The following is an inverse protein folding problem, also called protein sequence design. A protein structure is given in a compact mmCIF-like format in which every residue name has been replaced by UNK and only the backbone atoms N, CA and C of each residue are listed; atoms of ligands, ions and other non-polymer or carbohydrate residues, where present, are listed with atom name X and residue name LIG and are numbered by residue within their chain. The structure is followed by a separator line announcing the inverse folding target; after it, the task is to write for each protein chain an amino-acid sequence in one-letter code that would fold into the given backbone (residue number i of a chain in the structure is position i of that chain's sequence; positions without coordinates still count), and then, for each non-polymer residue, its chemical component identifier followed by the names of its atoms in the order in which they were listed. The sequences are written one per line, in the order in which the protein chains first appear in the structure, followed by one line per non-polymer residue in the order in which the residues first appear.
data_IF_040947204553
#
_entry.id   IF_040947204553
#
_cell.length_a   1.000
_cell.length_b   1.000
_cell.length_c   1.000
_cell.angle_alpha   90.00
_cell.angle_beta   90.00
_cell.angle_gamma   90.00
#
_symmetry.space_group_name_H-M   'P 1'
#
loop_
_entity.id
_entity.type
_entity.pdbx_description
1 polymer ?
#
# COMPACT_ATOMS: atom_id res chain seq x y z
N UNK A 1 0.03 -27.79 29.91
CA UNK A 1 -1.58 -27.61 29.49
C UNK A 1 -2.00 -26.70 27.93
N UNK A 2 -1.41 -25.93 28.17
CA UNK A 2 -0.98 -25.21 26.52
C UNK A 2 -0.62 -25.74 25.08
N UNK A 3 0.20 -26.32 25.46
CA UNK A 3 0.76 -26.85 24.46
C UNK A 3 -0.05 -28.42 24.00
N UNK A 4 -0.69 -28.71 25.02
CA UNK A 4 -1.88 -30.01 24.80
C UNK A 4 -3.36 -29.04 23.83
N UNK A 5 -3.89 -27.62 24.53
CA UNK A 5 -4.75 -27.29 23.81
C UNK A 5 -4.26 -26.61 22.26
N UNK A 6 -3.28 -26.40 22.26
CA UNK A 6 -3.01 -26.44 20.71
C UNK A 6 -2.74 -27.66 20.29
N UNK A 7 -2.06 -28.43 20.65
CA UNK A 7 -2.43 -29.52 19.70
C UNK A 7 -3.84 -30.14 19.46
N UNK A 8 -4.97 -29.89 20.38
CA UNK A 8 -6.48 -30.72 19.91
C UNK A 8 -6.56 -29.53 19.09
N UNK A 9 -6.24 -28.40 18.84
CA UNK A 9 -7.10 -27.14 18.01
C UNK A 9 -6.67 -27.35 16.76
N UNK A 10 -5.28 -28.11 16.12
CA UNK A 10 -4.61 -28.61 14.81
C UNK A 10 -4.95 -30.21 14.78
N UNK A 11 -5.47 -30.90 15.88
CA UNK A 11 -5.88 -32.39 15.75
C UNK A 11 -7.29 -32.30 15.13
N UNK A 12 -7.88 -31.00 14.55
CA UNK A 12 -9.12 -31.48 14.13
C UNK A 12 -9.01 -31.28 12.44
N UNK A 13 -9.78 -32.23 11.61
CA UNK A 13 -9.45 -32.31 10.36
C UNK A 13 -9.93 -30.82 9.57
N UNK A 14 -11.20 -29.70 10.06
CA UNK A 14 -11.87 -29.10 9.87
C UNK A 14 -10.80 -27.83 10.33
N UNK A 15 -9.98 -27.84 11.10
CA UNK A 15 -9.20 -27.01 11.13
C UNK A 15 -7.75 -26.94 10.09
N UNK A 16 -7.45 -28.40 10.31
CA UNK A 16 -6.33 -28.32 9.06
C UNK A 16 -6.83 -27.74 7.51
N UNK A 17 -8.02 -28.18 7.26
CA UNK A 17 -8.41 -27.63 5.83
C UNK A 17 -8.82 -26.40 6.15
N UNK A 18 -9.34 -25.76 6.86
CA UNK A 18 -8.96 -24.05 7.35
C UNK A 18 -7.64 -23.41 7.04
N UNK A 19 -6.54 -24.13 7.54
CA UNK A 19 -5.39 -23.82 7.21
C UNK A 19 -5.28 -24.06 6.06
N UNK A 20 -5.12 -25.08 5.25
CA UNK A 20 -4.76 -25.09 4.23
C UNK A 20 -5.80 -24.01 2.94
N UNK A 21 -6.66 -23.83 3.27
CA UNK A 21 -7.42 -22.65 2.54
C UNK A 21 -6.42 -21.60 3.09
N UNK A 22 -6.30 -20.66 4.35
CA UNK A 22 -5.69 -19.48 4.59
C UNK A 22 -4.37 -19.66 3.51
N UNK A 23 -3.65 -20.75 3.56
CA UNK A 23 -2.19 -20.70 2.88
C UNK A 23 -2.89 -20.72 1.43
N UNK A 24 -3.37 -21.15 0.92
CA UNK A 24 -3.73 -21.15 -0.61
C UNK A 24 -4.57 -19.72 -0.97
N UNK A 25 -5.37 -18.87 -0.42
CA UNK A 25 -5.69 -17.54 -0.26
C UNK A 25 -4.49 -16.52 -0.26
N UNK A 26 -3.97 -16.65 0.51
CA UNK A 26 -2.28 -16.09 0.73
C UNK A 26 -1.69 -16.58 -0.87
N UNK A 27 -1.55 -17.11 -0.91
CA UNK A 27 -0.71 -17.51 -2.10
C UNK A 27 -1.01 -17.07 -3.19
N UNK A 28 -2.41 -16.94 -3.90
CA UNK A 28 -3.20 -17.01 -4.56
C UNK A 28 -3.46 -14.97 -4.58
N UNK A 29 -2.95 -14.58 -3.33
CA UNK A 29 -3.25 -12.92 -3.14
C UNK A 29 -1.98 -12.59 -4.08
N UNK A 30 -0.68 -13.10 -3.37
CA UNK A 30 0.77 -12.94 -3.72
C UNK A 30 1.01 -12.86 -4.91
N UNK A 31 0.21 -14.16 -5.89
CA UNK A 31 0.42 -14.28 -7.33
C UNK A 31 -0.32 -12.92 -8.28
N UNK A 32 -1.44 -12.35 -7.18
CA UNK A 32 -2.19 -11.22 -8.04
C UNK A 32 -1.22 -9.98 -7.85
N UNK A 33 -0.86 -10.44 -6.37
CA UNK A 33 -0.32 -8.72 -6.12
C UNK A 33 1.34 -8.92 -6.94
N UNK A 34 1.98 -9.64 -7.50
CA UNK A 34 2.81 -10.26 -8.42
C UNK A 34 2.14 -9.58 -9.67
N UNK A 35 1.46 -10.11 -10.01
CA UNK A 35 0.91 -10.30 -11.71
C UNK A 35 0.21 -8.74 -11.79
N UNK A 36 0.00 -8.03 -11.14
CA UNK A 36 -0.25 -6.86 -11.18
C UNK A 36 0.64 -5.73 -11.55
N UNK A 37 1.69 -5.98 -11.14
CA UNK A 37 2.97 -5.33 -11.74
C UNK A 37 2.94 -5.25 -13.06
N UNK A 38 3.28 -3.96 -13.69
CA UNK A 38 3.49 -4.06 -14.94
C UNK A 38 4.74 -2.98 -15.85
N UNK A 39 4.80 -3.67 -16.92
CA UNK A 39 5.83 -1.88 -17.62
C UNK A 39 5.72 -2.20 -18.97
N UNK A 40 6.23 -1.28 -19.41
CA UNK A 40 5.98 -0.78 -21.16
C UNK A 40 7.29 -0.95 -21.69
N UNK A 41 7.70 -2.05 -22.84
CA UNK A 41 9.37 -0.88 -23.27
C UNK A 41 9.22 -0.52 -24.55
N UNK A 42 10.28 -0.10 -25.55
CA UNK A 42 10.08 0.70 -26.16
C UNK A 42 9.55 0.58 -27.80
N UNK A 43 9.06 -1.29 -27.87
CA UNK A 43 8.74 -1.45 -28.88
C UNK A 43 7.04 -1.81 -28.47
N UNK A 44 6.76 -1.55 -27.48
CA UNK A 44 5.61 -1.14 -27.03
C UNK A 44 4.33 -2.45 -26.65
N UNK A 45 5.00 -3.38 -26.19
CA UNK A 45 5.04 -4.70 -25.48
C UNK A 45 4.42 -4.55 -24.02
N UNK A 46 3.39 -5.03 -23.43
CA UNK A 46 3.20 -4.80 -22.04
C UNK A 46 4.10 -5.96 -21.28
N UNK A 47 4.84 -5.84 -20.25
CA UNK A 47 5.33 -6.88 -19.87
C UNK A 47 4.81 -7.41 -18.38
N UNK A 48 4.51 -8.35 -17.68
CA UNK A 48 3.57 -8.28 -15.83
C UNK A 48 4.81 -9.55 -15.53
N UNK A 49 3.91 -9.46 -13.87
CA UNK A 49 4.63 -10.59 -13.03
C UNK A 49 6.43 -10.34 -12.73
N UNK A 50 6.70 -10.86 -12.19
CA UNK A 50 8.23 -11.15 -11.39
C UNK A 50 9.14 -10.05 -12.65
N UNK A 51 9.16 -10.56 -13.39
CA UNK A 51 10.26 -9.80 -14.79
C UNK A 51 10.17 -8.35 -14.76
N UNK A 52 8.79 -7.83 -15.01
CA UNK A 52 8.31 -6.20 -14.53
C UNK A 52 8.75 -5.85 -13.26
N UNK A 53 8.16 -6.46 -12.04
CA UNK A 53 8.53 -5.82 -11.16
C UNK A 53 9.83 -5.62 -10.89
N UNK A 54 11.01 -6.76 -11.47
CA UNK A 54 12.60 -6.39 -11.39
C UNK A 54 12.78 -5.30 -12.82
N UNK A 55 12.57 -5.72 -13.75
CA UNK A 55 12.80 -3.96 -14.60
C UNK A 55 12.23 -2.60 -13.91
N UNK A 56 11.27 -2.36 -13.61
CA UNK A 56 10.74 -1.35 -12.54
C UNK A 56 11.71 -0.88 -11.23
N UNK A 57 11.62 -1.77 -10.61
CA UNK A 57 12.81 -1.67 -9.66
C UNK A 57 13.99 -1.51 -9.90
N UNK A 58 14.98 -1.95 -10.52
CA UNK A 58 16.41 -1.88 -11.20
C UNK A 58 16.68 -0.39 -11.88
N UNK A 59 15.00 -0.22 -12.83
CA UNK A 59 15.08 1.37 -13.62
C UNK A 59 14.49 2.55 -12.35
N UNK A 60 13.86 2.46 -11.39
CA UNK A 60 13.65 3.24 -10.66
C UNK A 60 14.55 3.43 -9.60
N UNK A 61 15.44 2.52 -9.26
CA UNK A 61 16.49 2.51 -8.59
C UNK A 61 17.44 3.73 -8.78
N UNK A 62 17.63 4.07 -9.84
CA UNK A 62 18.18 4.99 -10.64
C UNK A 62 18.04 6.86 -10.40
N UNK A 63 16.72 6.96 -9.53
CA UNK A 63 16.22 8.01 -9.18
C UNK A 63 16.50 8.17 -7.60
N UNK A 64 16.72 6.98 -6.78
CA UNK A 64 16.68 6.56 -5.05
C UNK A 64 17.65 7.25 -4.91
N UNK A 65 17.18 8.42 -3.56
CA UNK A 65 17.60 9.39 -2.81
C UNK A 65 16.96 10.52 -2.79
N UNK A 66 17.30 11.39 -1.78
CA UNK A 66 16.78 12.73 -1.82
C UNK A 66 16.52 13.49 -3.07
N UNK A 67 15.05 14.07 -3.08
CA UNK A 67 14.04 14.74 -3.66
C UNK A 67 14.83 15.77 -4.23
N UNK A 68 15.70 16.53 -4.35
CA UNK A 68 16.26 17.50 -4.46
C UNK A 68 15.83 18.79 -5.75
N UNK A 69 16.77 19.72 -5.63
CA UNK A 69 15.80 20.93 -6.64
C UNK A 69 16.38 20.17 -7.97
N UNK A 70 17.34 19.85 -7.83
CA UNK A 70 18.05 19.39 -9.04
C UNK A 70 17.81 18.28 -9.40
N UNK A 71 17.41 17.36 -9.20
CA UNK A 71 16.45 16.19 -8.99
C UNK A 71 14.91 16.34 -9.99
N UNK A 72 14.61 17.22 -9.12
CA UNK A 72 13.16 17.97 -9.95
C UNK A 72 13.49 18.45 -11.05
N UNK A 73 14.28 19.01 -11.18
CA UNK A 73 14.85 20.19 -12.43
C UNK A 73 15.04 19.21 -13.71
N UNK A 74 16.46 18.13 -13.37
CA UNK A 74 16.71 16.46 -14.46
C UNK A 74 15.39 16.41 -14.49
N UNK A 75 14.24 15.80 -13.88
CA UNK A 75 13.12 14.73 -14.05
C UNK A 75 12.04 15.79 -15.00
N UNK A 76 11.74 17.41 -15.06
CA UNK A 76 11.14 18.24 -16.07
C UNK A 76 11.91 18.12 -17.21
N UNK A 77 13.12 18.53 -17.32
CA UNK A 77 14.35 18.55 -18.68
C UNK A 77 13.96 16.98 -18.97
N UNK A 78 13.97 15.83 -18.69
CA UNK A 78 13.82 14.57 -19.41
C UNK A 78 12.39 14.25 -20.17
N UNK A 79 11.31 15.23 -18.90
CA UNK A 79 10.53 14.51 -19.37
C UNK A 79 9.67 15.67 -20.81
N UNK A 80 10.69 16.48 -20.60
CA UNK A 80 10.45 17.83 -21.93
C UNK A 80 10.67 16.73 -23.53
N UNK A 81 12.04 16.77 -23.02
CA UNK A 81 12.97 16.28 -23.74
C UNK A 81 11.92 14.76 -25.27
N UNK A 82 11.93 13.97 -24.13
CA UNK A 82 10.68 13.05 -24.07
C UNK A 82 9.44 12.88 -25.26
N UNK A 83 8.93 14.27 -24.49
CA UNK A 83 7.80 15.14 -25.13
C UNK A 83 7.95 15.30 -26.40
N UNK A 84 8.90 16.16 -26.79
CA UNK A 84 9.20 17.03 -27.77
C UNK A 84 9.76 15.59 -29.01
N UNK A 85 10.22 14.57 -28.43
CA UNK A 85 10.38 13.82 -29.32
C UNK A 85 9.32 12.69 -29.51
N UNK A 86 8.40 12.51 -28.49
CA UNK A 86 7.96 11.12 -28.43
C UNK A 86 6.53 12.39 -27.73
N UNK A 87 5.84 13.30 -28.48
CA UNK A 87 4.50 14.00 -28.38
C UNK A 87 3.35 12.79 -27.78
N UNK A 88 2.80 13.50 -26.95
CA UNK A 88 1.05 12.56 -26.68
C UNK A 88 0.66 13.01 -28.03
N UNK A 89 -0.55 11.95 -28.51
CA UNK A 89 -1.35 12.32 -29.58
C UNK A 89 -2.36 11.18 -29.70
N UNK A 90 -3.72 11.59 -29.86
CA UNK A 90 -4.64 11.00 -29.74
C UNK A 90 -4.49 10.19 -31.05
N UNK A 91 -4.17 10.62 -32.32
CA UNK A 91 -4.33 9.78 -33.49
C UNK A 91 -2.85 9.10 -33.91
N UNK A 92 -1.73 9.23 -32.52
CA UNK A 92 -0.76 8.40 -33.11
C UNK A 92 -0.39 7.71 -31.57
N UNK A 93 -0.97 6.60 -30.91
CA UNK A 93 -1.19 5.87 -30.00
C UNK A 93 0.33 5.28 -30.19
N UNK A 94 1.05 4.72 -30.92
CA UNK A 94 2.16 3.93 -30.89
C UNK A 94 3.62 5.03 -30.70
N UNK A 95 3.82 6.17 -30.94
CA UNK A 95 4.39 7.27 -30.60
C UNK A 95 4.12 7.07 -29.01
N UNK A 96 3.21 7.92 -28.48
CA UNK A 96 3.12 8.05 -27.60
C UNK A 96 2.97 7.49 -26.08
N UNK A 97 3.25 6.11 -26.29
CA UNK A 97 3.28 5.09 -25.38
C UNK A 97 4.37 4.20 -25.50
N UNK A 98 5.57 4.54 -26.81
CA UNK A 98 7.21 5.25 -26.43
C UNK A 98 7.51 6.02 -25.57
N UNK A 99 7.00 7.49 -25.98
CA UNK A 99 7.06 8.55 -24.42
C UNK A 99 6.47 8.19 -22.88
N UNK A 100 5.57 7.11 -23.35
CA UNK A 100 5.32 6.61 -21.51
C UNK A 100 5.84 5.68 -21.26
N UNK A 101 6.84 4.83 -22.28
CA UNK A 101 7.96 3.75 -21.76
C UNK A 101 8.83 4.22 -21.11
N UNK A 102 9.42 5.28 -21.71
CA UNK A 102 10.62 6.04 -21.70
C UNK A 102 10.89 6.92 -20.16
N UNK A 103 9.22 7.16 -19.80
CA UNK A 103 9.03 7.76 -18.50
C UNK A 103 8.61 7.29 -17.20
N UNK A 104 8.63 5.87 -17.38
CA UNK A 104 8.86 4.76 -16.33
C UNK A 104 9.48 4.95 -15.39
N UNK A 105 11.03 5.33 -15.20
CA UNK A 105 11.93 5.41 -14.41
C UNK A 105 11.75 6.56 -13.39
N UNK A 106 11.01 7.68 -13.88
CA UNK A 106 10.89 8.66 -13.09
C UNK A 106 9.62 8.85 -12.44
N UNK A 107 8.91 7.87 -13.48
CA UNK A 107 6.96 8.41 -13.09
C UNK A 107 6.44 8.57 -11.81
N UNK A 108 6.56 7.83 -10.71
CA UNK A 108 6.75 8.38 -8.97
C UNK A 108 7.07 9.74 -8.76
N UNK A 109 8.43 9.99 -8.93
CA UNK A 109 8.42 12.19 -8.89
C UNK A 109 7.83 12.48 -9.83
N UNK A 110 7.60 12.45 -11.03
CA UNK A 110 6.93 12.69 -12.06
C UNK A 110 5.15 12.66 -11.47
N UNK A 111 4.61 12.02 -10.64
CA UNK A 111 3.78 12.23 -10.22
C UNK A 111 3.62 13.09 -8.90
N UNK A 112 4.71 12.89 -8.02
CA UNK A 112 5.04 14.01 -6.36
C UNK A 112 4.58 15.42 -7.47
N UNK A 113 5.75 15.78 -8.50
CA UNK A 113 5.68 17.28 -9.34
C UNK A 113 3.88 17.61 -9.52
N UNK A 114 3.01 16.22 -10.29
CA UNK A 114 2.15 16.50 -11.02
C UNK A 114 1.02 16.95 -9.17
N UNK A 115 1.01 16.24 -8.02
CA UNK A 115 0.22 16.22 -7.11
C UNK A 115 0.84 17.93 -6.12
N UNK A 116 2.17 18.19 -6.25
CA UNK A 116 2.53 19.14 -5.66
C UNK A 116 2.08 20.10 -6.16
N UNK A 117 1.93 20.75 -7.64
CA UNK A 117 1.11 21.36 -8.54
C UNK A 117 0.09 21.72 -9.25
N UNK A 118 -1.00 20.69 -8.93
CA UNK A 118 -2.12 20.47 -8.69
C UNK A 118 -3.09 21.21 -7.82
N UNK A 119 -4.54 21.59 -8.07
CA UNK A 119 -5.03 21.71 -7.05
C UNK A 119 -5.31 20.76 -5.78
N UNK A 120 -5.31 20.95 -4.62
CA UNK A 120 -5.57 19.92 -3.72
C UNK A 120 -6.95 19.33 -3.68
N UNK A 121 -6.85 18.06 -4.00
CA UNK A 121 -7.88 16.81 -4.61
C UNK A 121 -8.52 16.70 -5.47
N UNK A 122 -7.83 17.85 -6.66
CA UNK A 122 -7.99 17.85 -8.41
C UNK A 122 -6.54 17.02 -8.82
N UNK A 123 -6.39 15.93 -8.73
CA UNK A 123 -5.01 15.21 -9.49
C UNK A 123 -4.80 16.14 -10.80
N UNK A 124 -4.03 16.36 -11.50
CA UNK A 124 -3.43 16.58 -13.19
C UNK A 124 -2.63 15.99 -13.32
N UNK A 125 -2.49 14.70 -14.36
CA UNK A 125 -1.44 13.95 -14.65
C UNK A 125 -0.52 14.62 -15.96
N UNK A 126 -0.81 15.78 -15.72
CA UNK A 126 -0.17 16.69 -17.10
C UNK A 126 0.58 17.74 -16.55
N UNK A 127 0.49 18.13 -15.01
CA UNK A 127 0.80 19.56 -14.69
C UNK A 127 2.61 19.66 -14.87
N UNK A 128 3.12 18.08 -14.69
CA UNK A 128 4.42 18.58 -15.21
C UNK A 128 5.17 18.87 -16.43
N UNK A 129 4.00 18.75 -17.59
CA UNK A 129 4.39 19.07 -19.39
C UNK A 129 4.33 20.19 -19.15
N UNK A 130 3.65 21.24 -18.37
CA UNK A 130 3.35 22.59 -18.43
C UNK A 130 4.52 23.49 -17.40
N UNK A 131 5.17 22.78 -16.78
CA UNK A 131 6.20 23.10 -15.55
C UNK A 131 7.53 23.97 -16.66
N UNK A 132 7.92 25.08 -15.79
CA UNK A 132 9.54 25.13 -16.23
C UNK A 132 10.56 24.50 -15.09
N UNK A 133 11.62 24.66 -15.52
CA UNK A 133 12.68 24.16 -14.77
C UNK A 133 12.68 24.64 -13.16
N UNK A 134 12.15 26.15 -13.30
CA UNK A 134 12.45 27.45 -12.44
C UNK A 134 11.69 27.10 -11.18
N UNK A 135 10.02 26.69 -12.11
CA UNK A 135 9.21 26.41 -11.18
C UNK A 135 8.95 25.60 -10.43
N UNK A 136 9.91 24.22 -10.64
CA UNK A 136 9.54 22.94 -10.15
C UNK A 136 10.14 22.74 -9.05
N UNK A 137 11.04 23.94 -8.56
CA UNK A 137 12.13 24.01 -6.99
C UNK A 137 11.05 24.25 -6.09
N UNK A 138 9.98 25.02 -6.12
CA UNK A 138 8.81 25.16 -5.01
C UNK A 138 8.13 24.06 -5.14
N UNK A 139 8.53 22.70 -5.12
CA UNK A 139 7.60 22.12 -4.71
C UNK A 139 7.24 21.84 -3.44
N UNK A 140 7.87 21.74 -2.51
CA UNK A 140 8.00 21.37 -1.21
C UNK A 140 7.04 23.05 -0.99
N UNK A 141 7.23 24.12 -0.84
CA UNK A 141 6.71 25.12 -0.63
C UNK A 141 5.12 25.32 -1.24
N UNK A 142 5.16 25.28 -2.22
CA UNK A 142 3.63 25.14 -3.08
C UNK A 142 2.56 23.66 -2.44
N UNK A 143 3.20 22.53 -2.16
CA UNK A 143 2.26 21.47 -1.22
C UNK A 143 1.86 22.42 0.06
N UNK A 144 2.34 23.33 0.12
CA UNK A 144 1.95 23.96 1.77
C UNK A 144 0.66 24.59 1.46
N UNK A 145 0.89 25.77 0.49
CA UNK A 145 0.35 27.12 -0.42
C UNK A 145 -1.33 25.84 -0.79
N UNK A 146 -1.15 25.18 -1.46
CA UNK A 146 -2.22 24.12 -1.85
C UNK A 146 -3.28 23.62 -0.89
N UNK A 147 -2.82 23.35 -0.04
CA UNK A 147 -3.23 22.44 1.14
C UNK A 147 -4.15 23.82 1.76
N UNK A 148 -3.53 24.97 1.95
CA UNK A 148 -3.89 26.39 2.77
C UNK A 148 -4.80 26.72 2.14
N UNK A 149 -4.53 26.75 0.33
CA UNK A 149 -5.54 27.34 -0.24
C UNK A 149 -7.16 26.55 -0.39
N UNK A 150 -6.70 25.03 -0.37
CA UNK A 150 -7.88 24.01 0.08
C UNK A 150 -9.17 24.23 1.47
N UNK A 151 -7.97 24.45 2.37
CA UNK A 151 -8.84 24.05 3.51
C UNK A 151 -9.57 25.79 3.73
N UNK A 152 -9.55 26.89 3.20
CA UNK A 152 -9.93 28.56 3.17
C UNK A 152 -11.02 28.08 1.66
N UNK A 153 -11.27 26.98 0.96
CA UNK A 153 -12.40 27.60 -0.10
C UNK A 153 -13.31 27.09 0.18
N UNK A 154 -14.26 27.13 -0.20
CA UNK A 154 -15.81 26.87 -0.03
C UNK A 154 -16.44 25.29 0.11
N UNK A 155 -15.21 24.00 -0.67
CA UNK A 155 -15.48 23.62 0.10
C UNK A 155 -14.92 22.73 1.24
N UNK A 156 -14.52 23.67 1.89
CA UNK A 156 -13.13 22.30 2.88
C UNK A 156 -13.81 24.09 4.26
N UNK A 157 -13.74 25.05 3.95
CA UNK A 157 -14.16 26.08 4.87
C UNK A 157 -14.97 26.33 6.13
N UNK A 158 -15.91 25.34 6.20
CA UNK A 158 -16.62 25.39 7.07
C UNK A 158 -16.69 23.61 7.78
N UNK A 159 -15.89 22.68 7.33
CA UNK A 159 -15.55 22.28 7.47
C UNK A 159 -14.60 21.66 8.82
N UNK A 160 -13.70 22.00 8.86
CA UNK A 160 -12.48 22.19 10.40
C UNK A 160 -12.96 23.92 10.80
N UNK A 161 -12.55 23.58 11.97
CA UNK A 161 -12.13 24.85 12.76
C UNK A 161 -10.77 25.55 12.52
N UNK A 162 -10.69 26.41 13.06
CA UNK A 162 -9.31 27.47 12.28
C UNK A 162 -7.80 26.28 13.50
N UNK A 163 -8.76 25.87 14.69
CA UNK A 163 -7.18 25.01 15.12
C UNK A 163 -6.92 23.77 14.56
N UNK A 164 -7.65 23.12 14.05
CA UNK A 164 -7.74 22.15 13.14
C UNK A 164 -7.04 21.87 11.64
N UNK A 165 -7.23 23.42 11.03
CA UNK A 165 -6.72 23.97 9.67
C UNK A 165 -4.82 24.31 10.21
N UNK A 166 -5.08 25.09 11.22
CA UNK A 166 -3.85 25.68 12.03
C UNK A 166 -2.81 23.97 12.14
N UNK A 167 -3.90 23.05 12.71
CA UNK A 167 -3.00 21.31 13.32
C UNK A 167 -2.48 21.01 12.01
N UNK A 168 -3.27 20.66 10.99
CA UNK A 168 -3.52 20.23 9.68
C UNK A 168 -2.11 21.01 8.60
N UNK A 169 -2.12 22.44 8.55
CA UNK A 169 -0.77 22.91 8.23
C UNK A 169 0.61 22.60 9.06
N UNK A 170 0.43 22.44 10.17
CA UNK A 170 1.50 22.29 10.91
C UNK A 170 2.02 20.86 10.55
N UNK A 171 1.56 20.29 11.02
CA UNK A 171 1.96 18.89 10.06
C UNK A 171 2.74 19.02 9.17
N UNK A 172 2.04 19.57 7.95
CA UNK A 172 2.69 19.49 6.72
C UNK A 172 4.20 19.99 6.50
N UNK A 173 4.19 21.08 7.14
CA UNK A 173 5.29 22.07 7.67
C UNK A 173 6.45 20.88 8.33
N UNK A 174 5.78 20.28 8.98
CA UNK A 174 7.01 19.26 10.33
C UNK A 174 7.57 17.87 9.13
N UNK A 175 7.24 17.90 7.85
CA UNK A 175 7.92 16.92 6.75
C UNK A 175 8.80 17.71 6.61
N UNK A 176 10.16 16.26 6.57
CA UNK A 176 11.60 16.46 6.65
C UNK A 176 11.64 16.54 4.75
N UNK A 177 12.17 17.64 4.44
CA UNK A 177 12.32 18.01 2.86
C UNK A 177 13.74 18.49 3.02
N UNK A 178 14.61 17.93 2.00
CA UNK A 178 13.81 17.04 0.59
C UNK A 178 12.82 15.67 1.14
N UNK A 179 12.14 15.58 0.38
CA UNK A 179 12.08 13.72 0.64
C UNK A 179 12.76 12.92 -0.06
N UNK A 180 13.78 11.58 0.67
CA UNK A 180 13.54 10.51 0.29
C UNK A 180 12.99 9.68 -0.32
N UNK A 181 13.42 9.50 -1.74
CA UNK A 181 12.78 8.93 -3.03
C UNK A 181 13.60 7.38 -2.78
N UNK A 182 13.04 6.29 -2.57
CA UNK A 182 12.94 4.86 -2.45
C UNK A 182 11.69 3.85 -3.09
N UNK A 183 11.96 3.16 -4.52
CA UNK A 183 11.18 2.17 -4.82
C UNK A 183 10.45 1.15 -4.08
N UNK A 184 8.85 1.52 -3.63
CA UNK A 184 8.58 0.63 -2.75
C UNK A 184 7.08 -0.10 -3.69
N UNK A 185 7.12 -0.43 -4.70
CA UNK A 185 6.13 -1.09 -5.82
C UNK A 185 5.37 -2.16 -4.49
N UNK A 186 6.47 -3.09 -4.47
CA UNK A 186 5.98 -4.54 -3.96
C UNK A 186 5.43 -4.36 -2.58
N UNK A 187 5.81 -3.60 -2.01
CA UNK A 187 5.08 -3.08 -0.65
C UNK A 187 3.95 -2.61 -0.69
N UNK A 188 3.85 -1.16 -1.66
CA UNK A 188 2.30 -0.57 -2.24
C UNK A 188 1.62 -1.94 -2.67
N UNK A 189 2.09 -2.81 -3.23
CA UNK A 189 1.38 -4.04 -3.75
C UNK A 189 0.49 -4.64 -2.97
N UNK A 190 1.58 -5.16 -2.14
CA UNK A 190 0.90 -5.87 -0.91
C UNK A 190 0.62 -5.31 -0.39
N UNK A 191 0.44 -3.99 0.70
CA UNK A 191 -0.65 -3.12 1.06
C UNK A 191 -1.90 -3.31 0.52
N UNK A 192 -1.90 -3.11 -0.77
CA UNK A 192 -3.57 -3.35 -1.30
C UNK A 192 -4.65 -4.39 -1.19
N UNK A 193 -3.28 -5.27 -1.22
CA UNK A 193 -4.13 -6.98 -0.70
C UNK A 193 -4.14 -7.16 1.00
N UNK A 194 -3.91 -6.25 1.65
CA UNK A 194 -3.28 -6.68 3.23
C UNK A 194 -4.96 -6.53 3.89
N UNK A 195 -5.50 -5.81 3.97
CA UNK A 195 -7.09 -5.89 4.61
C UNK A 195 -7.85 -7.30 3.86
N UNK A 196 -7.86 -7.70 2.94
CA UNK A 196 -8.43 -9.05 2.37
C UNK A 196 -7.91 -10.00 3.02
N UNK A 197 -6.61 -10.27 3.57
CA UNK A 197 -5.67 -11.03 4.13
C UNK A 197 -5.82 -10.48 5.55
N UNK A 198 -5.71 -9.72 6.22
CA UNK A 198 -5.90 -9.81 7.17
C UNK A 198 -7.81 -9.98 7.90
N UNK A 199 -8.54 -9.97 7.30
CA UNK A 199 -10.09 -10.18 6.82
C UNK A 199 -9.91 -11.53 7.23
N UNK A 200 -9.68 -12.65 6.02
CA UNK A 200 -9.57 -13.98 5.75
C UNK A 200 -8.96 -14.77 7.40
N UNK A 201 -7.94 -14.17 7.57
CA UNK A 201 -6.74 -14.69 8.20
C UNK A 201 -7.61 -14.24 10.00
N UNK A 202 -8.54 -13.37 10.26
CA UNK A 202 -9.61 -13.18 11.11
C UNK A 202 -10.86 -14.32 11.53
N UNK A 203 -11.20 -14.07 10.26
CA UNK A 203 -12.36 -15.44 9.92
C UNK A 203 -11.91 -16.78 10.32
N UNK A 204 -10.91 -17.31 9.77
CA UNK A 204 -10.20 -18.50 9.58
C UNK A 204 -9.67 -18.72 11.23
N UNK A 205 -9.14 -18.08 11.56
CA UNK A 205 -8.81 -18.07 13.06
C UNK A 205 -9.55 -18.11 14.55
N UNK A 206 -10.76 -17.11 14.54
CA UNK A 206 -12.13 -17.63 14.70
C UNK A 206 -13.01 -18.83 15.04
N UNK A 207 -12.70 -18.86 13.52
CA UNK A 207 -13.53 -20.61 13.55
C UNK A 207 -12.40 -21.41 14.03
N UNK A 208 -10.88 -21.59 14.34
CA UNK A 208 -9.97 -22.70 14.74
C UNK A 208 -10.36 -22.59 16.42
N UNK A 209 -10.66 -21.05 16.68
CA UNK A 209 -10.84 -20.85 18.51
C UNK A 209 -12.56 -20.61 18.94
N UNK A 210 -13.64 -20.73 18.37
CA UNK A 210 -14.68 -20.78 18.24
C UNK A 210 -15.40 -22.31 19.04
N UNK A 211 -14.73 -23.42 18.84
CA UNK A 211 -14.44 -24.43 19.52
C UNK A 211 -14.09 -24.85 20.82
N UNK A 212 -13.67 -24.09 21.26
CA UNK A 212 -12.53 -23.94 22.33
C UNK A 212 -13.02 -24.41 23.74
N UNK A 213 -13.79 -23.95 23.98
CA UNK A 213 -15.25 -24.15 25.51
C UNK A 213 -16.14 -25.00 24.76
N UNK A 214 -17.00 -24.43 23.90
CA UNK A 214 -17.81 -25.42 23.36
C UNK A 214 -17.52 -26.95 22.94
N UNK A 215 -16.70 -27.24 22.93
CA UNK A 215 -16.58 -28.87 22.59
C UNK A 215 -16.55 -29.89 24.11
N UNK A 216 -16.06 -28.90 25.36
CA UNK A 216 -16.25 -29.64 26.48
C UNK A 216 -18.13 -30.07 26.59
N UNK A 217 -18.66 -29.11 26.57
CA UNK A 217 -20.08 -29.33 26.34
C UNK A 217 -20.46 -30.23 25.25
N UNK A 218 -19.78 -30.03 24.23
CA UNK A 218 -20.59 -31.27 22.90
C UNK A 218 -19.96 -32.53 23.35
N UNK A 219 -19.44 -32.43 24.09
CA UNK A 219 -18.84 -34.13 24.22
C UNK A 219 -18.97 -34.41 26.10
N UNK A 220 -19.86 -33.83 26.89
CA UNK A 220 -20.20 -33.81 28.15
C UNK A 220 -19.37 -34.09 29.41
N UNK A 221 -18.40 -33.24 28.81
CA UNK A 221 -17.34 -33.30 29.49
C UNK A 221 -17.37 -31.81 30.97
N UNK A 222 -17.91 -31.09 30.65
CA UNK A 222 -18.29 -30.02 30.96
C UNK A 222 -18.30 -30.09 32.36
N UNK A 223 -19.31 -31.24 32.73
CA UNK A 223 -19.16 -31.54 34.64
C UNK A 223 -17.71 -31.77 35.03
N UNK A 224 -16.85 -32.83 34.29
CA UNK A 224 -15.59 -32.98 35.14
C UNK A 224 -14.66 -32.24 35.19
N UNK A 225 -14.69 -30.91 33.53
CA UNK A 225 -13.66 -30.19 33.12
C UNK A 225 -14.01 -29.02 34.35
N UNK A 226 -15.09 -28.69 35.27
CA UNK A 226 -15.17 -27.44 35.87
C UNK A 226 -15.38 -28.04 37.14
N UNK A 227 -15.72 -29.84 37.44
CA UNK A 227 -15.16 -29.82 39.15
C UNK A 227 -13.65 -30.34 39.40
N UNK A 228 -13.03 -30.35 38.33
CA UNK A 228 -11.52 -30.55 38.45
C UNK A 228 -10.84 -29.54 39.26
N UNK A 229 -9.99 -29.90 40.07
CA UNK A 229 -9.00 -29.07 41.20
C UNK A 229 -8.31 -27.73 39.99
N UNK A 230 -8.05 -28.05 38.94
CA UNK A 230 -7.22 -27.24 38.50
C UNK A 230 -8.07 -26.80 36.92
N UNK A 231 -9.00 -27.46 36.84
CA UNK A 231 -10.37 -27.32 35.85
C UNK A 231 -10.84 -25.85 35.10
N UNK A 232 -11.31 -25.59 36.37
CA UNK A 232 -12.10 -23.70 36.14
C UNK A 232 -10.62 -22.74 36.05
N UNK A 233 -9.53 -22.77 36.44
CA UNK A 233 -8.65 -21.55 36.55
C UNK A 233 -7.55 -22.34 35.64
N UNK A 234 -6.57 -23.06 35.54
CA UNK A 234 -5.32 -23.77 34.94
C UNK A 234 -5.88 -24.10 33.68
N UNK A 235 -6.94 -24.93 33.75
CA UNK A 235 -7.56 -25.23 32.29
C UNK A 235 -7.98 -24.17 31.49
N UNK A 236 -8.88 -23.06 32.01
CA UNK A 236 -9.67 -21.90 31.57
C UNK A 236 -8.36 -20.89 31.10
N UNK A 237 -7.58 -20.67 31.71
CA UNK A 237 -6.42 -19.82 31.55
C UNK A 237 -5.45 -20.72 29.63
N UNK A 238 -5.11 -21.89 30.55
CA UNK A 238 -4.31 -22.66 28.93
C UNK A 238 -5.20 -22.54 28.00
N UNK A 239 -6.62 -22.82 27.48
CA UNK A 239 -7.13 -22.35 26.74
C UNK A 239 -7.49 -21.03 25.84
N UNK A 240 -7.24 -20.08 26.82
CA UNK A 240 -7.22 -18.86 26.46
C UNK A 240 -6.17 -18.68 25.80
N UNK A 241 -4.74 -18.88 26.14
CA UNK A 241 -3.37 -18.54 26.43
C UNK A 241 -3.45 -19.22 24.84
N UNK A 242 -3.88 -20.55 24.68
CA UNK A 242 -3.98 -21.54 23.51
C UNK A 242 -4.24 -20.76 22.05
N UNK A 243 -6.05 -20.14 22.16
CA UNK A 243 -6.34 -19.48 21.67
C UNK A 243 -5.80 -18.07 20.71
N UNK A 244 -5.01 -17.39 22.01
CA UNK A 244 -4.03 -16.31 21.37
C UNK A 244 -2.44 -16.63 21.07
N UNK A 245 -2.27 -17.75 20.66
CA UNK A 245 -1.33 -17.94 20.55
C UNK A 245 -1.19 -18.63 18.21
#
# INVERSE_FOLDING_TARGET
MIRFEIKKIFSKTANKIGLIVLLAAIAVTCYFAISSMDYVDEEVDTHTGIAAARYLRDTKAEWEGLITEDVLREVIRQNRLINETYPDSPTDIKTSNIGYSKKQGFSDIRDLINSGFSEFREHNYYRADSLSEDEVGKLYDNRILNLEKWLNSDEAKDQFSEKEKAFLVSQYQKLETPFYYEYAGGFTAALVYAPTIIMLTVLIMSFFVAGIFSNEFGWKADSVFFSARYGRNRGTFSKIAAGLT
#
